data_IF_935381235040
#
_entry.id   IF_935381235040
#
_cell.length_a   1.000
_cell.length_b   1.000
_cell.length_c   1.000
_cell.angle_alpha   90.00
_cell.angle_beta   90.00
_cell.angle_gamma   90.00
#
_symmetry.space_group_name_H-M   'P 1'
#
loop_
_entity.id
_entity.type
_entity.pdbx_description
1 polymer ?
#
# COMPACT_ATOMS: atom_id res chain seq x y z
N UNK A 1 17.78 3.21 -33.98
CA UNK A 1 16.92 2.41 -32.77
C UNK A 1 15.66 1.97 -33.17
N UNK A 2 15.42 0.92 -34.62
CA UNK A 2 14.08 1.02 -34.84
C UNK A 2 14.17 -1.23 -34.81
N UNK A 3 15.38 -1.62 -35.00
CA UNK A 3 15.13 -3.27 -35.32
C UNK A 3 15.84 -4.23 -34.17
N UNK A 4 16.44 -3.58 -32.83
CA UNK A 4 16.85 -3.91 -31.59
C UNK A 4 16.28 -4.19 -30.39
N UNK A 5 15.34 -2.89 -30.45
CA UNK A 5 14.08 -2.80 -29.71
C UNK A 5 12.91 -3.42 -30.26
N UNK A 6 12.78 -4.01 -31.49
CA UNK A 6 11.55 -4.77 -32.09
C UNK A 6 11.64 -5.93 -31.71
N UNK A 7 13.38 -6.68 -31.92
CA UNK A 7 13.69 -7.91 -31.35
C UNK A 7 13.58 -8.17 -30.11
N UNK A 8 13.98 -7.35 -29.65
CA UNK A 8 14.04 -7.36 -27.86
C UNK A 8 12.41 -7.55 -27.36
N UNK A 9 11.48 -6.82 -28.14
CA UNK A 9 9.80 -6.78 -27.62
C UNK A 9 9.44 -8.09 -28.17
N UNK A 10 9.85 -8.66 -29.20
CA UNK A 10 9.51 -9.90 -29.67
C UNK A 10 10.03 -10.70 -29.08
N UNK A 11 11.03 -10.79 -28.74
CA UNK A 11 11.92 -12.33 -27.86
C UNK A 11 11.38 -12.06 -26.50
N UNK A 12 10.77 -10.75 -26.13
CA UNK A 12 9.97 -10.56 -24.70
C UNK A 12 8.72 -11.68 -24.45
N UNK A 13 7.74 -11.22 -25.49
CA UNK A 13 6.60 -11.57 -25.96
C UNK A 13 6.68 -13.22 -26.19
N UNK A 14 7.49 -13.75 -26.60
CA UNK A 14 8.16 -15.04 -26.80
C UNK A 14 8.12 -15.85 -25.66
N UNK A 15 8.92 -15.06 -25.18
CA UNK A 15 9.77 -16.15 -23.52
C UNK A 15 8.38 -15.69 -22.34
N UNK A 16 7.41 -14.52 -22.69
CA UNK A 16 6.43 -14.62 -21.57
C UNK A 16 5.26 -16.22 -21.52
N UNK A 17 5.61 -17.23 -20.98
CA UNK A 17 5.12 -18.16 -20.44
C UNK A 17 3.70 -18.02 -19.96
N UNK A 18 3.00 -17.79 -19.20
CA UNK A 18 1.94 -17.86 -18.21
C UNK A 18 2.42 -18.48 -17.05
N UNK A 19 3.52 -18.00 -16.72
CA UNK A 19 3.92 -18.20 -15.17
C UNK A 19 2.27 -17.91 -13.82
N UNK A 20 2.14 -19.10 -13.70
CA UNK A 20 1.09 -19.74 -12.93
C UNK A 20 0.12 -19.06 -12.80
N UNK A 21 -1.70 -19.12 -12.60
CA UNK A 21 -2.87 -18.67 -12.50
C UNK A 21 -2.44 -16.86 -12.33
N UNK A 22 -2.87 -15.88 -12.70
CA UNK A 22 -2.64 -14.26 -12.06
C UNK A 22 -2.92 -14.08 -11.12
N UNK A 23 -4.07 -14.67 -10.76
CA UNK A 23 -4.93 -14.27 -9.63
C UNK A 23 -4.89 -14.72 -8.23
N UNK A 24 -3.68 -16.32 -8.40
CA UNK A 24 -3.91 -16.23 -7.12
C UNK A 24 -2.76 -15.84 -6.64
N UNK A 25 -1.41 -15.06 -7.19
CA UNK A 25 -0.14 -14.31 -6.89
C UNK A 25 -0.74 -12.87 -6.94
N UNK A 26 -1.53 -12.25 -7.27
CA UNK A 26 -2.52 -11.53 -7.27
C UNK A 26 -2.93 -10.78 -5.87
N UNK A 27 -3.92 -12.15 -5.52
CA UNK A 27 -4.45 -12.48 -4.41
C UNK A 27 -3.61 -12.55 -2.98
N UNK A 28 -2.07 -13.14 -3.11
CA UNK A 28 -1.23 -12.97 -2.32
C UNK A 28 -0.25 -11.59 -1.87
N UNK A 29 -0.68 -10.81 -3.46
CA UNK A 29 0.20 -9.53 -3.19
C UNK A 29 -1.39 -8.28 -2.39
N UNK A 30 -2.45 -8.42 -2.73
CA UNK A 30 -3.16 -8.02 -2.14
C UNK A 30 -2.93 -8.12 -0.32
N UNK A 31 -2.88 -9.66 -0.39
CA UNK A 31 -3.34 -9.37 1.00
C UNK A 31 -1.79 -9.89 1.97
N UNK A 32 -0.82 -9.03 0.99
CA UNK A 32 0.64 -8.99 1.96
C UNK A 32 0.66 -7.15 1.65
N UNK A 33 -0.23 -6.95 0.85
CA UNK A 33 -0.21 -5.53 1.24
C UNK A 33 -1.45 -5.14 2.77
N UNK A 34 -2.22 -5.39 2.72
CA UNK A 34 -3.20 -5.86 3.62
C UNK A 34 -2.61 -5.70 4.95
N UNK A 35 -1.66 -6.72 5.43
CA UNK A 35 -1.14 -7.51 6.50
C UNK A 35 -0.33 -5.93 6.71
N UNK A 36 0.84 -5.27 5.64
CA UNK A 36 1.60 -4.41 5.72
C UNK A 36 0.71 -3.04 6.18
N UNK A 37 -0.26 -2.63 5.93
CA UNK A 37 -1.06 -1.58 6.56
C UNK A 37 -1.84 -1.83 7.86
N UNK A 38 -1.95 -3.21 8.13
CA UNK A 38 -2.50 -3.54 9.77
C UNK A 38 -1.40 -3.15 10.40
N UNK A 39 -0.03 -3.84 10.53
CA UNK A 39 1.18 -3.37 10.91
C UNK A 39 1.63 -1.56 11.49
N UNK A 40 1.37 -1.11 10.15
CA UNK A 40 1.38 0.57 10.36
C UNK A 40 -0.04 1.05 11.20
N UNK A 41 -0.82 0.66 10.93
CA UNK A 41 -2.47 0.63 11.01
C UNK A 41 -2.02 0.97 12.96
N UNK A 42 -1.53 -0.26 13.63
CA UNK A 42 -1.01 -0.93 14.91
C UNK A 42 -0.50 0.32 15.39
N UNK A 43 0.72 1.02 14.64
CA UNK A 43 0.78 2.47 14.97
C UNK A 43 -0.22 3.48 15.90
N UNK A 44 -0.88 3.69 14.65
CA UNK A 44 -1.93 4.61 15.26
C UNK A 44 -2.73 4.29 16.85
N UNK A 45 -2.56 3.05 17.26
CA UNK A 45 -3.39 2.21 18.48
C UNK A 45 -2.48 2.46 19.47
N UNK A 46 -1.04 1.84 19.49
CA UNK A 46 0.08 1.84 20.47
C UNK A 46 0.52 2.73 20.78
N UNK A 47 1.36 3.71 19.72
CA UNK A 47 1.74 4.80 19.35
C UNK A 47 0.99 5.87 19.86
N UNK A 48 -0.23 6.38 20.21
CA UNK A 48 -1.15 6.91 20.14
C UNK A 48 -0.95 7.66 21.51
N UNK A 49 -0.17 9.05 21.38
CA UNK A 49 -0.21 10.23 22.68
C UNK A 49 -2.01 10.54 23.24
N UNK A 50 -2.45 10.00 24.03
CA UNK A 50 -3.70 10.45 24.35
C UNK A 50 -3.39 12.06 24.74
N UNK A 51 -2.27 12.69 25.64
CA UNK A 51 -2.07 13.67 26.51
C UNK A 51 -1.42 14.93 25.13
N UNK A 52 -1.02 14.49 24.24
CA UNK A 52 0.27 15.61 23.77
C UNK A 52 -0.24 15.93 22.25
N UNK A 53 -1.29 16.70 22.03
CA UNK A 53 -1.73 17.25 20.30
C UNK A 53 -0.72 16.88 19.38
N UNK A 54 0.71 17.39 19.77
CA UNK A 54 2.01 17.39 18.73
C UNK A 54 2.64 16.07 18.20
N UNK A 55 2.00 15.44 19.57
CA UNK A 55 2.73 14.16 19.07
C UNK A 55 1.49 13.05 17.72
N UNK A 56 0.03 13.31 18.61
CA UNK A 56 -0.76 13.02 17.23
C UNK A 56 -0.66 13.42 16.11
N UNK A 57 -0.38 15.02 15.87
CA UNK A 57 -0.10 15.49 14.73
C UNK A 57 0.86 14.55 13.45
N UNK A 58 2.09 14.32 14.88
CA UNK A 58 3.32 13.87 13.86
C UNK A 58 3.13 12.54 13.18
N UNK A 59 2.09 11.80 14.14
CA UNK A 59 1.50 10.86 13.68
C UNK A 59 0.69 10.34 12.61
N UNK A 60 -0.17 11.33 12.94
CA UNK A 60 -1.29 11.75 11.52
C UNK A 60 -0.41 11.76 10.15
N UNK A 61 0.78 12.80 10.23
CA UNK A 61 1.90 13.14 9.05
C UNK A 61 2.33 12.19 8.85
N UNK A 62 3.10 11.15 10.01
CA UNK A 62 3.39 10.12 8.95
C UNK A 62 2.53 8.26 8.67
N UNK A 63 1.51 8.47 9.11
CA UNK A 63 0.92 7.55 8.49
C UNK A 63 -0.12 7.60 7.50
N UNK A 64 -0.34 9.22 7.47
CA UNK A 64 -1.27 9.71 6.18
C UNK A 64 0.22 9.98 4.81
N UNK A 65 1.50 10.54 5.50
CA UNK A 65 2.78 10.43 4.50
C UNK A 65 2.90 9.00 3.78
N UNK A 66 2.66 7.38 4.45
CA UNK A 66 2.59 6.40 4.28
C UNK A 66 1.38 6.04 3.30
N UNK A 67 0.36 6.08 3.73
CA UNK A 67 -0.51 6.18 2.45
C UNK A 67 -0.27 6.72 1.28
N UNK A 68 -0.35 8.06 1.36
CA UNK A 68 0.32 9.14 0.32
C UNK A 68 1.48 7.76 -0.45
N UNK A 69 2.48 7.57 0.12
CA UNK A 69 3.66 7.48 -0.62
C UNK A 69 3.32 5.69 -1.26
N UNK A 70 1.88 5.18 -1.09
CA UNK A 70 1.56 4.08 -1.30
C UNK A 70 1.06 3.99 -2.87
N UNK A 71 0.22 4.90 -2.85
CA UNK A 71 0.32 5.30 -4.51
C UNK A 71 0.66 5.71 -5.47
N UNK A 72 2.17 5.55 -5.20
CA UNK A 72 2.96 5.90 -6.08
C UNK A 72 3.36 3.62 -6.98
N UNK A 73 3.36 3.43 -5.89
CA UNK A 73 3.94 1.86 -5.10
C UNK A 73 2.54 0.90 -5.70
N UNK A 74 1.50 1.26 -5.77
CA UNK A 74 0.22 0.50 -5.86
C UNK A 74 -0.48 0.88 -7.00
N UNK A 75 -0.35 2.41 -7.83
CA UNK A 75 -0.62 2.70 -8.77
C UNK A 75 -1.44 1.52 -10.09
N UNK A 76 -0.53 0.66 -9.97
CA UNK A 76 -0.60 -0.68 -11.50
C UNK A 76 -2.40 -1.39 -10.61
N UNK A 77 -2.54 -1.56 -9.55
CA UNK A 77 -3.66 -2.18 -9.20
C UNK A 77 -4.22 -1.76 -8.15
N UNK A 78 -5.69 -1.00 -7.61
CA UNK A 78 -6.16 0.08 -7.26
C UNK A 78 -6.61 -0.87 -6.14
N UNK A 79 -7.03 -2.04 -6.01
CA UNK A 79 -7.30 -2.62 -4.69
C UNK A 79 -6.31 -3.07 -3.84
N UNK A 80 -5.01 -3.35 -4.30
CA UNK A 80 -4.24 -3.63 -3.49
C UNK A 80 -3.72 -1.99 -2.62
N UNK A 81 -3.92 -1.12 -3.25
CA UNK A 81 -3.58 0.10 -2.66
C UNK A 81 -5.36 0.46 -1.67
N UNK A 82 -6.23 -0.01 -1.84
CA UNK A 82 -7.15 -0.07 -0.91
C UNK A 82 -6.77 -0.70 0.31
N UNK A 83 -6.35 -2.05 0.16
CA UNK A 83 -6.07 -3.05 0.92
C UNK A 83 -4.79 -2.46 2.10
N UNK A 84 -3.80 -1.53 1.53
CA UNK A 84 -2.96 -1.10 2.39
C UNK A 84 -3.44 -0.03 3.38
N UNK A 85 -3.98 1.02 2.47
CA UNK A 85 -4.07 2.33 2.66
C UNK A 85 -5.40 1.95 3.83
N UNK A 86 -6.56 1.79 3.92
CA UNK A 86 -8.13 1.41 4.63
C UNK A 86 -7.04 1.06 5.92
N UNK A 87 -6.13 -0.15 6.23
CA UNK A 87 -6.23 -0.54 7.42
C UNK A 87 -4.92 0.14 8.13
N UNK A 88 -4.07 1.02 7.32
CA UNK A 88 -3.37 2.48 8.20
C UNK A 88 -3.99 3.40 8.45
N UNK A 89 -4.77 3.84 7.58
CA UNK A 89 -5.40 4.99 8.49
C UNK A 89 -6.90 5.05 8.63
N UNK A 90 -7.64 3.96 9.02
CA UNK A 90 -8.64 3.54 9.50
C UNK A 90 -8.52 3.98 11.15
N UNK A 91 -7.27 3.55 12.11
CA UNK A 91 -7.22 3.51 13.31
C UNK A 91 -7.04 4.61 14.22
N UNK A 92 -6.54 5.42 13.01
CA UNK A 92 -6.13 6.71 13.68
C UNK A 92 -7.25 7.67 13.44
N UNK A 93 -7.69 7.41 12.20
CA UNK A 93 -9.18 8.42 11.53
C UNK A 93 -10.33 7.83 13.20
N UNK A 94 -9.94 6.72 13.34
CA UNK A 94 -11.25 6.24 14.75
C UNK A 94 -10.71 7.05 15.62
N UNK A 95 -9.95 7.00 16.14
CA UNK A 95 -9.07 7.81 17.36
C UNK A 95 -9.57 9.39 17.26
N UNK A 96 -9.05 10.19 17.02
CA UNK A 96 -9.85 11.04 16.14
C UNK A 96 -10.71 11.98 16.22
N UNK A 97 -11.91 11.00 15.84
CA UNK A 97 -13.41 11.17 15.42
C UNK A 97 -14.03 10.63 17.23
N UNK A 98 -13.14 9.64 17.97
CA UNK A 98 -13.30 9.24 19.61
C UNK A 98 -13.03 10.62 20.09
N UNK A 99 -12.08 11.47 19.74
CA UNK A 99 -11.86 12.99 20.68
C UNK A 99 -12.43 13.90 20.60
N UNK A 100 -12.62 13.81 19.39
CA UNK A 100 -13.47 15.33 19.11
C UNK A 100 -14.72 15.18 19.70
#
# INVERSE_FOLDING_TARGET
INVLWSGLVLAYRRASKPLLHPSTWLAWFVAGNCASGLIWGMAGIALYPPSSPSHQMFLALVLGGMAAGSTAVHAAYFPAFLAYSLPTTLPLTYQFFAQG
#
